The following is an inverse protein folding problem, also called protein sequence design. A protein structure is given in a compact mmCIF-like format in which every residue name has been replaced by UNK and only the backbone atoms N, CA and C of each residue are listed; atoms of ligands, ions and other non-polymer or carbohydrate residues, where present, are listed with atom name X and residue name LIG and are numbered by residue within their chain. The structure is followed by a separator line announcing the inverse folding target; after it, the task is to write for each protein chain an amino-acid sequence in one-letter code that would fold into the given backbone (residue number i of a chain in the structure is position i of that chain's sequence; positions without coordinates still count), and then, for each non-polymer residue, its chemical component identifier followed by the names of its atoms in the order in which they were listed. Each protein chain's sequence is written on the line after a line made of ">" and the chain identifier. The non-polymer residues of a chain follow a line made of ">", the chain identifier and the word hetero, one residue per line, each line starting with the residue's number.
data_IF_177234825958
#
_entry.id   IF_177234825958
#
_cell.length_a   1.000
_cell.length_b   1.000
_cell.length_c   1.000
_cell.angle_alpha   90.00
_cell.angle_beta   90.00
_cell.angle_gamma   90.00
#
_symmetry.space_group_name_H-M   'P 1'
#
loop_
_entity.id
_entity.type
_entity.pdbx_description
1 polymer ?
#
# COMPACT_ATOMS: atom_id res chain seq x y z
N UNK A 1 -5.01 -11.38 -4.83
CA UNK A 1 -5.13 -11.69 -3.69
C UNK A 1 -3.65 -10.93 -3.55
N UNK A 2 -3.20 -10.09 -2.39
CA UNK A 2 -2.32 -9.56 -1.91
C UNK A 2 -1.71 -9.77 -0.33
N UNK A 3 -0.71 -10.79 -0.41
CA UNK A 3 -0.21 -10.85 1.03
C UNK A 3 0.79 -10.31 1.13
N UNK A 4 0.81 -9.12 2.28
CA UNK A 4 1.47 -8.41 3.28
C UNK A 4 2.12 -8.86 3.98
N UNK A 5 3.80 -9.37 4.04
CA UNK A 5 3.94 -10.22 5.49
C UNK A 5 3.92 -8.60 6.85
N UNK A 6 4.19 -9.37 8.18
CA UNK A 6 3.86 -9.06 9.08
C UNK A 6 5.19 -8.11 8.72
N UNK A 7 4.88 -6.93 9.54
CA UNK A 7 5.97 -6.20 9.73
C UNK A 7 6.62 -5.38 8.59
N UNK A 8 6.25 -5.64 7.25
CA UNK A 8 6.65 -5.14 5.59
C UNK A 8 6.27 -3.87 5.41
N UNK A 9 7.44 -3.12 5.38
CA UNK A 9 6.59 -1.63 4.97
C UNK A 9 6.10 -1.46 3.68
N UNK A 10 4.59 -1.07 3.25
CA UNK A 10 4.44 -0.94 1.96
C UNK A 10 3.35 0.31 1.93
N UNK A 11 2.68 -0.24 0.81
CA UNK A 11 1.73 0.99 0.52
C UNK A 11 0.83 0.39 -0.56
N UNK A 12 -0.39 0.50 -0.93
CA UNK A 12 -1.67 0.37 -2.28
C UNK A 12 -2.30 1.56 -1.83
N UNK A 13 -2.83 2.06 -3.67
CA UNK A 13 -3.42 2.78 -4.07
C UNK A 13 -3.72 2.63 -5.23
N UNK A 14 -4.70 3.46 -6.07
CA UNK A 14 -5.35 3.73 -7.15
C UNK A 14 -4.20 3.78 -8.43
N UNK A 15 -4.44 3.54 -9.77
CA UNK A 15 -3.70 4.06 -10.83
C UNK A 15 -3.71 5.70 -10.85
N UNK A 16 -2.42 6.33 -11.43
CA UNK A 16 -3.10 7.37 -11.85
C UNK A 16 -4.25 8.70 -12.35
N UNK A 17 -4.82 7.38 -13.34
CA UNK A 17 -6.26 7.71 -13.97
C UNK A 17 -7.33 7.05 -13.97
N UNK A 18 -7.29 5.92 -12.86
CA UNK A 18 -8.71 4.56 -12.44
C UNK A 18 -8.21 4.52 -11.02
N UNK A 19 -9.71 4.92 -10.52
CA UNK A 19 -10.00 4.62 -9.23
C UNK A 19 -9.93 2.77 -9.44
N UNK A 20 -9.49 2.63 -7.78
CA UNK A 20 -9.61 1.68 -7.31
C UNK A 20 -10.26 1.28 -5.94
N UNK A 21 -10.89 -0.62 -5.96
CA UNK A 21 -11.57 -0.71 -4.65
C UNK A 21 -10.85 -2.11 -4.41
N UNK A 22 -11.05 -2.06 -3.02
CA UNK A 22 -10.45 -3.41 -2.33
C UNK A 22 -10.89 -3.52 -0.71
N UNK A 23 -10.99 -4.73 -0.56
CA UNK A 23 -11.68 -5.48 0.74
C UNK A 23 -9.78 -5.21 1.64
N UNK A 24 -9.55 -4.59 2.14
CA UNK A 24 -8.60 -5.16 3.22
C UNK A 24 -8.72 -5.53 4.52
N UNK A 25 -8.04 -6.86 5.09
CA UNK A 25 -8.21 -7.61 6.27
C UNK A 25 -6.56 -7.44 6.82
N UNK A 26 -6.86 -7.38 8.16
CA UNK A 26 -5.26 -6.84 9.06
C UNK A 26 -6.05 -7.47 10.60
N UNK A 27 -5.45 -7.79 10.97
CA UNK A 27 -5.58 -8.44 12.77
C UNK A 27 -4.87 -7.47 13.57
N UNK A 28 -5.03 -7.15 14.87
CA UNK A 28 -4.96 -6.50 15.53
C UNK A 28 -3.85 -7.25 16.30
N UNK A 29 -2.55 -6.34 17.10
CA UNK A 29 -1.57 -6.57 17.87
C UNK A 29 -1.77 -5.50 18.56
N UNK A 30 -1.98 -6.25 19.88
CA UNK A 30 -1.58 -4.97 21.17
C UNK A 30 -2.70 -3.77 20.96
N UNK A 31 -4.06 -4.32 20.53
CA UNK A 31 -4.69 -3.54 20.01
C UNK A 31 -4.66 -2.07 18.86
N UNK A 32 -3.78 -2.65 18.05
CA UNK A 32 -3.08 -1.66 16.92
C UNK A 32 -3.31 -2.78 15.74
N UNK A 33 -3.75 -2.02 14.67
CA UNK A 33 -3.68 -2.83 13.79
C UNK A 33 -2.52 -2.41 12.25
N UNK A 34 -2.23 -1.12 12.70
CA UNK A 34 -1.63 -0.79 11.29
C UNK A 34 -0.26 0.50 12.00
N UNK A 35 1.08 0.00 11.86
CA UNK A 35 2.11 1.68 12.46
C UNK A 35 2.06 2.08 11.07
N UNK A 36 1.56 3.62 11.22
CA UNK A 36 2.06 4.70 9.80
C UNK A 36 2.89 5.28 9.93
N UNK A 37 3.47 5.20 8.68
CA UNK A 37 4.76 5.89 8.36
C UNK A 37 4.42 7.34 7.65
N UNK A 38 5.65 8.05 6.98
CA UNK A 38 5.34 9.13 6.25
C UNK A 38 4.85 8.64 5.18
N UNK A 39 4.30 9.71 4.32
CA UNK A 39 3.69 9.77 2.74
C UNK A 39 4.82 9.24 1.71
N UNK A 40 3.76 8.15 0.97
CA UNK A 40 4.49 8.43 -0.40
C UNK A 40 4.64 9.40 -1.10
N UNK A 41 5.90 9.70 -1.24
CA UNK A 41 6.29 11.22 -2.30
C UNK A 41 5.22 10.84 -3.52
N UNK A 42 5.63 11.74 -4.71
CA UNK A 42 5.15 12.12 -5.79
C UNK A 42 6.70 10.83 -6.88
N UNK A 43 7.50 11.18 -6.37
CA UNK A 43 8.60 10.50 -6.90
C UNK A 43 8.37 8.57 -7.15
N UNK A 44 8.46 8.00 -5.64
CA UNK A 44 7.77 7.28 -5.56
C UNK A 44 6.77 6.51 -6.09
N UNK A 45 5.56 7.26 -5.62
CA UNK A 45 4.32 6.91 -6.64
C UNK A 45 4.80 6.76 -8.50
N UNK A 46 5.42 7.76 -8.82
CA UNK A 46 5.44 7.74 -10.12
C UNK A 46 6.55 6.36 -10.66
N UNK A 47 7.51 6.66 -9.44
CA UNK A 47 8.33 4.99 -10.07
C UNK A 47 8.04 3.81 -10.13
N UNK A 48 6.96 3.67 -9.33
CA UNK A 48 6.22 2.20 -9.88
C UNK A 48 5.65 1.88 -10.66
N UNK A 49 4.61 3.21 -11.22
CA UNK A 49 3.56 2.78 -12.48
C UNK A 49 4.48 2.47 -14.09
N UNK A 50 5.73 3.18 -14.14
CA UNK A 50 6.88 2.63 -15.17
C UNK A 50 6.98 1.16 -15.75
N UNK A 51 6.84 0.14 -14.53
CA UNK A 51 7.20 -1.26 -14.81
C UNK A 51 5.90 -1.75 -15.36
N UNK A 52 5.83 -1.77 -16.53
CA UNK A 52 5.09 -2.79 -17.00
C UNK A 52 5.39 -2.81 -18.73
N UNK A 53 6.24 -3.29 -18.79
CA UNK A 53 6.77 -3.61 -20.33
C UNK A 53 6.39 -5.31 -20.30
#
# INVERSE_FOLDING_TARGET
>A
MVWIAPGEKHWHGAAPTTAMTHIALGEALDGQGVEWMGKVSDEEYLAQSASVE
#
